data_IF_111516344057
#
_entry.id   IF_111516344057
#
_cell.length_a   1.000
_cell.length_b   1.000
_cell.length_c   1.000
_cell.angle_alpha   90.00
_cell.angle_beta   90.00
_cell.angle_gamma   90.00
#
_symmetry.space_group_name_H-M   'P 1'
#
loop_
_entity.id
_entity.type
_entity.pdbx_description
1 polymer ?
#
# COMPACT_ATOMS: atom_id res chain seq x y z
N UNK A 1 11.67 21.72 5.31
CA UNK A 1 11.73 20.92 5.88
C UNK A 1 11.13 19.44 4.85
N UNK A 2 11.89 18.19 4.37
CA UNK A 2 11.11 17.29 3.81
C UNK A 2 10.53 16.52 4.70
N UNK A 3 9.29 16.39 4.29
CA UNK A 3 8.67 14.56 5.47
C UNK A 3 9.12 13.64 4.86
N UNK A 4 10.01 12.95 5.98
CA UNK A 4 10.74 11.71 5.52
C UNK A 4 9.93 10.73 6.02
N UNK A 5 9.33 9.29 5.64
CA UNK A 5 8.79 8.38 6.74
C UNK A 5 9.63 7.85 7.54
N UNK A 6 9.08 7.45 8.77
CA UNK A 6 10.25 6.75 9.89
C UNK A 6 9.76 5.10 10.10
N UNK A 7 8.35 4.93 9.68
CA UNK A 7 7.79 3.59 9.82
C UNK A 7 7.47 3.25 8.18
N UNK A 8 7.51 1.55 8.03
CA UNK A 8 6.75 1.02 6.87
C UNK A 8 6.52 -0.33 7.37
N UNK A 9 5.39 -1.17 6.55
CA UNK A 9 5.07 -2.25 6.34
C UNK A 9 4.54 -2.64 5.08
N UNK A 10 4.78 -4.57 5.22
CA UNK A 10 4.46 -5.22 3.62
C UNK A 10 3.39 -5.75 4.41
N UNK A 11 2.38 -5.32 2.90
CA UNK A 11 0.97 -6.22 3.16
C UNK A 11 0.90 -7.08 1.17
N UNK A 12 0.67 -7.57 1.01
CA UNK A 12 -0.26 -8.26 -0.11
C UNK A 12 -1.58 -8.66 -0.27
N UNK A 13 -2.07 -9.03 -1.04
CA UNK A 13 -3.48 -9.12 -1.40
C UNK A 13 -2.93 -9.90 -2.94
N UNK A 14 -4.28 -10.87 -3.02
CA UNK A 14 -4.41 -11.59 -4.41
C UNK A 14 -6.12 -11.66 -4.63
N UNK A 15 -6.48 -11.11 -5.94
CA UNK A 15 -7.63 -11.45 -6.08
C UNK A 15 -8.10 -11.38 -7.62
N UNK A 16 -9.25 -12.29 -7.93
CA UNK A 16 -9.75 -12.42 -9.57
C UNK A 16 -11.06 -12.06 -9.39
N UNK A 17 -11.48 -11.48 -11.02
CA UNK A 17 -12.23 -10.65 -11.24
C UNK A 17 -12.90 -11.44 -12.62
N UNK A 18 -14.20 -11.69 -12.35
CA UNK A 18 -14.95 -12.10 -13.98
C UNK A 18 -15.34 -10.69 -14.49
N UNK A 19 -15.16 -9.64 -13.86
CA UNK A 19 -15.05 -8.17 -15.00
C UNK A 19 -14.30 -7.54 -15.50
N UNK A 20 -13.28 -7.53 -14.57
CA UNK A 20 -12.25 -6.51 -15.08
C UNK A 20 -10.98 -6.53 -14.46
N UNK A 21 -9.94 -6.54 -15.12
CA UNK A 21 -8.54 -6.44 -14.76
C UNK A 21 -8.59 -5.78 -13.63
N UNK A 22 -9.46 -4.28 -14.00
CA UNK A 22 -9.06 -2.98 -12.66
C UNK A 22 -9.90 -3.76 -11.11
N UNK A 23 -10.65 -4.94 -11.63
CA UNK A 23 -11.95 -5.10 -10.00
C UNK A 23 -11.16 -5.89 -9.58
N UNK A 24 -10.40 -7.15 -10.06
CA UNK A 24 -9.11 -8.12 -10.08
C UNK A 24 -8.14 -7.04 -8.76
N UNK A 25 -7.38 -5.77 -9.08
CA UNK A 25 -7.00 -5.32 -8.68
C UNK A 25 -7.03 -4.55 -7.21
N UNK A 26 -8.26 -3.63 -7.30
CA UNK A 26 -9.23 -2.90 -6.71
C UNK A 26 -9.70 -4.80 -5.17
N UNK A 27 -9.96 -5.91 -5.24
CA UNK A 27 -10.35 -6.36 -4.47
C UNK A 27 -8.91 -7.15 -3.73
N UNK A 28 -7.74 -7.07 -4.92
CA UNK A 28 -6.35 -7.66 -3.79
C UNK A 28 -5.83 -6.63 -3.08
N UNK A 29 -6.30 -5.52 -3.04
CA UNK A 29 -6.20 -4.15 -2.10
C UNK A 29 -6.73 -4.31 -1.56
N UNK A 30 -7.90 -4.07 -1.31
CA UNK A 30 -8.77 -4.77 -0.20
C UNK A 30 -8.54 -6.31 1.00
N UNK A 31 -8.20 -6.96 0.08
CA UNK A 31 -7.66 -8.35 0.61
C UNK A 31 -6.31 -7.83 1.40
N UNK A 32 -5.30 -7.14 1.20
CA UNK A 32 -3.82 -6.26 1.39
C UNK A 32 -4.20 -5.93 2.67
N UNK A 33 -5.97 -5.25 2.27
CA UNK A 33 -6.21 -3.88 3.70
C UNK A 33 -5.61 -2.50 3.88
N UNK A 34 -5.48 -2.28 2.18
CA UNK A 34 -5.21 -0.74 1.60
C UNK A 34 -5.85 -0.50 0.79
N UNK A 35 -6.97 -1.02 0.50
CA UNK A 35 -8.09 -0.70 -0.45
C UNK A 35 -8.61 0.40 -0.38
N UNK A 36 -9.01 0.98 0.90
CA UNK A 36 -9.47 2.21 1.26
C UNK A 36 -8.55 3.49 1.55
N UNK A 37 -7.37 3.36 0.70
CA UNK A 37 -6.33 4.39 1.03
C UNK A 37 -6.27 4.81 -0.54
N UNK A 38 -5.61 6.31 -0.89
CA UNK A 38 -4.73 6.38 -1.86
C UNK A 38 -3.74 6.07 -1.95
N UNK A 39 -3.33 5.37 -3.05
CA UNK A 39 -2.11 5.17 -3.31
C UNK A 39 -0.92 6.01 -4.08
N UNK A 40 0.22 6.24 -3.75
CA UNK A 40 1.23 7.28 -4.63
C UNK A 40 2.32 6.04 -4.45
N UNK A 41 2.23 5.39 -5.78
CA UNK A 41 3.27 4.48 -6.28
C UNK A 41 5.12 5.10 -6.50
N UNK A 42 5.94 4.42 -5.59
CA UNK A 42 7.30 5.40 -5.82
C UNK A 42 7.65 4.38 -6.34
N UNK A 43 9.17 4.23 -6.45
CA UNK A 43 10.32 3.22 -7.01
C UNK A 43 10.19 2.45 -6.02
N UNK A 44 11.36 2.40 -5.44
CA UNK A 44 12.06 1.51 -4.42
C UNK A 44 12.79 1.29 -3.50
N UNK A 45 12.87 2.82 -2.76
CA UNK A 45 13.77 3.11 -1.89
C UNK A 45 13.73 3.17 -0.49
N UNK A 46 13.63 2.76 0.20
CA UNK A 46 13.54 2.97 2.11
C UNK A 46 14.32 3.70 2.81
N UNK A 47 14.49 4.86 3.13
CA UNK A 47 15.07 5.77 3.77
C UNK A 47 16.29 4.94 5.03
N UNK A 48 17.10 5.32 5.78
CA UNK A 48 18.13 5.07 6.69
C UNK A 48 17.22 5.29 7.43
N UNK A 49 17.75 3.90 8.56
CA UNK A 49 16.81 4.20 9.86
C UNK A 49 15.10 4.04 9.67
N UNK A 50 14.66 3.50 8.86
CA UNK A 50 13.11 3.39 8.72
C UNK A 50 12.98 2.23 9.27
N UNK A 51 11.63 1.90 10.36
CA UNK A 51 11.13 0.65 11.07
C UNK A 51 10.33 -0.15 10.49
N UNK A 52 10.74 -1.36 10.08
CA UNK A 52 9.62 -1.82 9.44
C UNK A 52 8.48 -1.90 10.97
N UNK A 53 6.95 -2.05 10.87
CA UNK A 53 5.93 -2.43 12.04
C UNK A 53 5.11 -3.46 11.37
N UNK A 54 4.54 -3.91 12.24
CA UNK A 54 3.45 -4.77 12.10
C UNK A 54 2.11 -3.98 11.36
N UNK A 55 1.45 -4.03 9.99
CA UNK A 55 0.54 -3.96 9.52
C UNK A 55 -0.38 -3.34 10.61
N UNK A 56 -0.77 -2.04 10.18
CA UNK A 56 -1.91 -1.24 11.03
C UNK A 56 -3.05 -0.47 10.56
N UNK A 57 -4.33 -0.28 11.15
CA UNK A 57 -5.03 0.57 10.35
C UNK A 57 -4.34 1.76 10.22
N UNK A 58 -4.70 2.18 8.83
CA UNK A 58 -4.79 3.51 7.93
C UNK A 58 -6.50 4.24 8.49
N UNK A 59 -6.10 5.45 8.25
CA UNK A 59 -7.25 5.87 8.00
C UNK A 59 -7.97 5.72 6.45
N UNK A 60 -9.39 5.99 6.45
CA UNK A 60 -10.10 5.58 5.01
C UNK A 60 -9.42 7.51 4.50
N UNK A 61 -9.25 7.29 2.51
CA UNK A 61 -8.77 8.22 2.22
C UNK A 61 -7.50 8.95 1.97
N UNK A 62 -6.70 8.20 3.13
CA UNK A 62 -5.50 8.53 3.37
C UNK A 62 -4.38 8.52 2.35
N UNK A 63 -3.54 9.18 2.15
CA UNK A 63 -2.62 9.33 0.76
C UNK A 63 -1.12 8.71 1.61
N UNK A 64 -0.94 7.46 1.25
CA UNK A 64 0.14 6.44 1.27
C UNK A 64 1.23 6.20 0.00
N UNK A 65 2.58 6.74 0.23
CA UNK A 65 3.19 6.41 -0.34
C UNK A 65 4.18 4.75 -0.11
N UNK A 66 3.72 4.16 -1.39
CA UNK A 66 4.31 3.03 -1.40
C UNK A 66 4.77 1.92 -2.87
N UNK A 67 5.90 1.36 -2.47
CA UNK A 67 6.24 0.58 -3.68
C UNK A 67 5.37 -0.18 -4.08
N UNK A 68 5.34 -0.66 -5.56
CA UNK A 68 3.96 -1.58 -5.40
C UNK A 68 4.04 -2.54 -6.45
N UNK A 69 4.25 -3.62 -6.28
CA UNK A 69 4.11 -4.63 -7.37
C UNK A 69 2.49 -5.12 -7.74
N UNK A 70 2.24 -5.41 -9.13
CA UNK A 70 1.14 -5.85 -9.17
C UNK A 70 1.19 -6.71 -10.23
#
# INVERSE_FOLDING_TARGET
MLTVPTKFFVTSGKAVSRVSDLNAFDKALLRAGIGEQNLVSVSSILPPKIKQIQKRKIPMGAIMHCVLAQ
#
